data_IF_908091692336
#
_entry.id   IF_908091692336
#
_cell.length_a   1.000
_cell.length_b   1.000
_cell.length_c   1.000
_cell.angle_alpha   90.00
_cell.angle_beta   90.00
_cell.angle_gamma   90.00
#
_symmetry.space_group_name_H-M   'P 1'
#
loop_
_entity.id
_entity.type
_entity.pdbx_description
1 polymer ?
#
# COMPACT_ATOMS: atom_id res chain seq x y z
N UNK A 1 -14.80 -5.41 -44.14
CA UNK A 1 -15.24 -6.87 -43.32
C UNK A 1 -14.08 -7.66 -43.76
N UNK A 2 -13.22 -7.26 -42.30
CA UNK A 2 -12.20 -8.37 -42.23
C UNK A 2 -11.93 -8.87 -40.79
N UNK A 3 -12.27 -10.23 -40.76
CA UNK A 3 -12.15 -10.90 -39.28
C UNK A 3 -10.78 -11.34 -38.94
N UNK A 4 -10.30 -10.46 -38.26
CA UNK A 4 -8.92 -11.08 -37.45
C UNK A 4 -9.40 -12.17 -36.94
N UNK A 5 -8.31 -13.26 -36.81
CA UNK A 5 -8.38 -14.25 -35.83
C UNK A 5 -7.31 -14.05 -34.94
N UNK A 6 -7.84 -14.94 -33.91
CA UNK A 6 -7.14 -14.62 -32.85
C UNK A 6 -5.72 -15.37 -32.68
N UNK A 7 -4.51 -14.73 -32.33
CA UNK A 7 -3.27 -15.10 -32.35
C UNK A 7 -3.26 -16.62 -31.47
N UNK A 8 -2.92 -17.45 -31.79
CA UNK A 8 -2.91 -19.11 -31.26
C UNK A 8 -1.23 -18.99 -31.11
N UNK A 9 -0.74 -18.77 -29.66
CA UNK A 9 0.70 -18.99 -29.76
C UNK A 9 0.83 -20.08 -29.63
N UNK A 10 1.35 -21.46 -30.51
CA UNK A 10 1.80 -22.39 -30.23
C UNK A 10 3.10 -22.76 -29.05
N UNK A 11 2.61 -23.87 -28.20
CA UNK A 11 3.27 -23.99 -27.14
C UNK A 11 5.04 -24.16 -27.20
N UNK A 12 5.69 -23.71 -28.27
CA UNK A 12 6.89 -24.49 -28.67
C UNK A 12 8.31 -23.31 -28.41
N UNK A 13 8.03 -22.10 -27.96
CA UNK A 13 9.14 -21.07 -27.79
C UNK A 13 9.23 -20.79 -26.73
N UNK A 14 9.47 -21.09 -25.35
CA UNK A 14 9.80 -20.86 -23.87
C UNK A 14 10.98 -21.84 -24.10
N UNK A 15 12.16 -21.27 -24.28
CA UNK A 15 13.18 -21.13 -23.49
C UNK A 15 13.22 -20.34 -22.17
N UNK A 16 13.30 -21.10 -21.41
CA UNK A 16 13.53 -20.69 -20.04
C UNK A 16 15.50 -21.25 -20.02
N UNK A 17 15.82 -20.16 -19.64
CA UNK A 17 16.90 -20.21 -19.06
C UNK A 17 17.48 -20.67 -17.98
N UNK A 18 18.12 -21.57 -17.29
CA UNK A 18 18.27 -22.41 -15.84
C UNK A 18 19.82 -21.80 -15.94
N UNK A 19 19.55 -21.08 -15.20
CA UNK A 19 21.07 -20.69 -14.36
C UNK A 19 20.95 -20.22 -12.76
N UNK A 20 19.55 -21.58 -12.12
CA UNK A 20 19.55 -20.61 -10.91
C UNK A 20 21.32 -21.70 -10.40
N UNK A 21 22.40 -20.76 -9.63
CA UNK A 21 23.47 -20.75 -8.99
C UNK A 21 22.77 -21.26 -7.09
N UNK A 22 22.80 -22.11 -7.16
CA UNK A 22 22.49 -22.97 -5.63
C UNK A 22 23.82 -22.41 -4.80
N UNK A 23 23.40 -21.50 -3.82
CA UNK A 23 24.51 -21.43 -2.56
C UNK A 23 23.97 -22.45 -2.07
N UNK A 24 24.81 -23.63 -1.33
CA UNK A 24 24.74 -24.30 -0.24
C UNK A 24 24.56 -23.35 0.90
N UNK A 25 23.70 -24.16 1.62
CA UNK A 25 22.98 -23.48 3.36
C UNK A 25 23.86 -24.20 3.75
N UNK A 26 25.10 -24.02 4.60
CA UNK A 26 25.76 -24.94 5.77
C UNK A 26 24.76 -24.28 6.60
N UNK A 27 24.24 -24.99 7.22
CA UNK A 27 23.60 -24.86 9.03
C UNK A 27 23.77 -26.08 9.47
N UNK A 28 25.33 -26.19 10.57
CA UNK A 28 25.13 -27.25 11.41
C UNK A 28 23.95 -27.81 12.23
N UNK A 29 23.12 -28.20 11.99
CA UNK A 29 22.69 -28.80 12.91
C UNK A 29 22.91 -29.70 14.03
N UNK A 30 22.92 -28.96 15.41
CA UNK A 30 23.16 -29.36 16.41
C UNK A 30 22.58 -30.32 17.01
N UNK A 31 22.64 -31.79 16.84
CA UNK A 31 21.53 -32.73 17.86
C UNK A 31 21.51 -32.78 19.12
N UNK A 32 20.59 -32.30 19.53
CA UNK A 32 20.16 -32.55 21.20
C UNK A 32 20.08 -33.85 21.52
N UNK A 33 20.33 -34.34 22.36
CA UNK A 33 20.56 -35.85 22.80
C UNK A 33 19.77 -35.71 23.97
N UNK A 34 18.53 -36.48 24.00
CA UNK A 34 17.68 -36.81 25.22
C UNK A 34 18.38 -37.68 26.22
N UNK A 35 18.91 -37.24 27.29
CA UNK A 35 19.69 -38.26 28.32
C UNK A 35 18.45 -38.11 30.01
N UNK A 36 18.36 -39.33 30.19
CA UNK A 36 17.11 -39.96 30.97
C UNK A 36 17.09 -39.40 32.63
N UNK A 37 16.78 -38.77 32.88
CA UNK A 37 16.44 -38.80 34.79
C UNK A 37 16.72 -40.45 34.99
N UNK A 38 17.72 -40.36 35.83
CA UNK A 38 17.21 -41.48 37.30
C UNK A 38 17.52 -41.17 38.62
N UNK A 39 16.39 -40.92 39.63
CA UNK A 39 17.21 -41.02 41.08
C UNK A 39 18.20 -41.49 41.92
N UNK A 40 18.69 -40.37 43.05
CA UNK A 40 19.48 -41.04 43.77
C UNK A 40 19.72 -39.97 45.14
N UNK A 41 19.10 -39.81 45.98
CA UNK A 41 19.08 -40.11 47.40
C UNK A 41 19.80 -38.82 48.24
N UNK A 42 19.61 -38.34 49.26
CA UNK A 42 20.64 -37.96 50.71
C UNK A 42 21.67 -37.71 50.74
N UNK A 43 22.49 -36.42 51.07
CA UNK A 43 23.29 -35.87 51.76
C UNK A 43 23.07 -34.67 52.11
N UNK A 44 23.21 -34.25 53.86
CA UNK A 44 23.34 -32.91 54.13
C UNK A 44 24.71 -32.69 54.27
N UNK A 45 25.30 -31.57 54.27
CA UNK A 45 26.32 -30.82 55.23
C UNK A 45 26.39 -29.43 54.74
N UNK A 46 26.48 -28.57 55.83
CA UNK A 46 26.51 -27.26 55.77
C UNK A 46 28.37 -26.82 55.25
N UNK A 47 28.07 -25.77 54.78
CA UNK A 47 28.93 -24.81 54.58
C UNK A 47 29.02 -23.34 53.98
N UNK A 48 28.59 -22.23 55.34
CA UNK A 48 28.65 -21.09 54.99
C UNK A 48 29.71 -20.33 54.04
N UNK A 49 29.16 -20.14 52.50
CA UNK A 49 29.94 -19.30 51.32
C UNK A 49 28.74 -18.16 51.39
N UNK A 50 29.53 -17.01 51.42
CA UNK A 50 28.93 -15.87 51.07
C UNK A 50 28.62 -15.73 49.35
N UNK A 51 27.98 -16.10 48.92
CA UNK A 51 27.53 -15.89 47.69
C UNK A 51 27.36 -14.22 47.92
N UNK A 52 28.54 -13.50 46.63
CA UNK A 52 28.19 -12.26 46.15
C UNK A 52 27.00 -12.22 45.44
N UNK A 53 26.00 -12.50 45.65
CA UNK A 53 24.70 -11.75 44.99
C UNK A 53 25.54 -10.32 43.99
N UNK A 54 25.88 -10.61 42.73
CA UNK A 54 26.04 -9.65 41.76
C UNK A 54 24.60 -9.00 41.33
N UNK A 55 24.18 -7.96 41.52
CA UNK A 55 23.00 -7.38 41.49
C UNK A 55 22.62 -7.56 39.66
N UNK A 56 21.80 -8.94 39.28
CA UNK A 56 21.13 -9.27 38.08
C UNK A 56 21.10 -7.55 37.72
N UNK A 57 21.26 -6.84 37.06
CA UNK A 57 20.84 -5.39 36.49
C UNK A 57 19.57 -5.54 35.77
N UNK A 58 18.60 -6.00 36.43
CA UNK A 58 17.27 -5.55 35.64
C UNK A 58 17.25 -4.38 35.18
N UNK A 59 17.65 -4.19 33.76
CA UNK A 59 18.24 -3.34 32.92
C UNK A 59 16.46 -3.24 32.52
N UNK A 60 16.19 -1.90 33.03
CA UNK A 60 14.63 -0.97 32.32
C UNK A 60 14.68 -1.83 30.90
N UNK A 61 13.69 -2.40 30.32
CA UNK A 61 13.16 -3.36 29.09
C UNK A 61 13.29 -1.57 28.58
N UNK A 62 13.61 -1.26 27.80
CA UNK A 62 13.24 -0.19 26.61
C UNK A 62 11.96 0.28 26.22
N UNK A 63 11.39 1.21 26.79
CA UNK A 63 9.95 1.73 26.15
C UNK A 63 10.26 3.13 25.84
N UNK A 64 9.34 3.20 24.37
CA UNK A 64 8.90 4.54 23.79
C UNK A 64 7.59 4.64 23.59
N UNK A 65 7.80 5.98 23.48
CA UNK A 65 6.15 6.32 23.65
C UNK A 65 6.22 7.33 22.47
N UNK A 66 5.38 6.95 21.03
CA UNK A 66 5.64 7.84 19.91
C UNK A 66 4.37 8.15 19.56
N UNK A 67 3.87 9.51 18.63
CA UNK A 67 2.80 9.83 18.42
C UNK A 67 3.07 9.66 16.67
N UNK A 68 1.34 8.96 16.43
CA UNK A 68 1.34 8.82 14.86
C UNK A 68 0.57 9.82 14.79
N UNK A 69 0.80 10.34 13.31
CA UNK A 69 -0.24 11.24 12.46
C UNK A 69 -0.66 10.54 10.88
N UNK A 70 -1.84 11.04 11.14
CA UNK A 70 -2.23 10.39 9.67
C UNK A 70 -3.13 11.43 8.72
N UNK A 71 -3.10 10.55 7.42
CA UNK A 71 -3.79 11.53 6.42
C UNK A 71 -5.48 11.16 6.39
N UNK A 72 -5.75 10.77 7.25
CA UNK A 72 -7.48 10.24 7.43
C UNK A 72 -8.57 10.56 8.36
N UNK A 73 -9.54 10.86 8.15
CA UNK A 73 -10.54 11.65 9.40
C UNK A 73 -10.33 10.50 10.26
N UNK A 74 -10.73 10.71 11.83
CA UNK A 74 -11.19 9.84 12.59
C UNK A 74 -11.95 8.47 12.64
N UNK A 75 -11.29 7.01 13.08
CA UNK A 75 -11.92 5.87 12.40
C UNK A 75 -11.95 5.82 11.56
N UNK A 76 -12.19 6.98 10.44
CA UNK A 76 -12.48 6.30 8.79
C UNK A 76 -12.48 4.99 8.66
N UNK A 77 -13.44 4.12 8.07
CA UNK A 77 -13.11 2.63 7.77
C UNK A 77 -12.03 2.50 7.26
N UNK A 78 -11.45 1.47 7.54
CA UNK A 78 -10.22 1.13 6.43
C UNK A 78 -8.91 1.87 6.71
N UNK A 79 -8.95 2.86 6.36
CA UNK A 79 -7.56 3.96 6.63
C UNK A 79 -7.41 4.03 7.94
N UNK A 80 -8.39 4.77 8.27
CA UNK A 80 -8.25 5.76 9.87
C UNK A 80 -8.27 3.63 10.81
N UNK A 81 -9.15 3.41 10.47
CA UNK A 81 -9.16 2.10 11.44
C UNK A 81 -7.86 1.18 11.42
N UNK A 82 -7.19 1.34 9.98
CA UNK A 82 -5.93 0.82 9.90
C UNK A 82 -4.73 1.26 10.61
N UNK A 83 -4.99 2.25 10.56
CA UNK A 83 -3.71 2.68 11.66
C UNK A 83 -3.73 2.80 12.98
N UNK A 84 -4.96 2.68 13.51
CA UNK A 84 -5.50 2.36 14.52
C UNK A 84 -4.89 0.92 15.13
N UNK A 85 -5.31 -0.12 14.32
CA UNK A 85 -4.90 -1.47 14.57
C UNK A 85 -3.49 -1.51 14.10
N UNK A 86 -2.76 -0.77 13.51
CA UNK A 86 -1.24 -0.78 13.86
C UNK A 86 -0.54 -0.29 15.04
N UNK A 87 -1.18 0.53 15.50
CA UNK A 87 -0.62 1.12 16.69
C UNK A 87 -0.89 0.32 17.66
N UNK A 88 -2.01 -0.55 17.84
CA UNK A 88 -2.23 -1.24 18.72
C UNK A 88 -1.60 -2.64 18.40
N UNK A 89 -1.29 -3.25 17.18
CA UNK A 89 -0.01 -4.17 16.99
C UNK A 89 1.69 -4.11 17.37
N UNK A 90 1.51 -2.84 17.22
CA UNK A 90 3.01 -2.50 17.44
C UNK A 90 3.07 -2.41 19.53
N UNK A 91 2.40 -2.35 20.13
CA UNK A 91 2.10 -2.16 21.53
C UNK A 91 1.97 -3.68 21.71
N UNK A 92 0.92 -4.42 21.13
CA UNK A 92 0.84 -6.16 21.87
C UNK A 92 2.40 -6.95 21.54
N UNK A 93 2.73 -6.64 20.22
CA UNK A 93 4.18 -7.21 20.02
C UNK A 93 5.25 -6.97 20.68
N UNK A 94 5.26 -5.70 21.13
CA UNK A 94 6.16 -5.47 22.07
C UNK A 94 6.00 -5.68 23.56
N UNK A 95 4.79 -6.23 23.44
CA UNK A 95 4.61 -6.51 25.24
C UNK A 95 4.09 -4.70 25.90
N UNK A 96 4.20 -4.10 24.92
CA UNK A 96 3.74 -2.52 25.97
C UNK A 96 4.88 -1.47 25.79
N UNK A 97 6.58 -2.24 25.03
CA UNK A 97 7.81 -0.96 25.18
C UNK A 97 7.20 -0.23 23.97
N UNK A 98 6.52 -0.41 22.92
CA UNK A 98 6.33 0.72 21.84
C UNK A 98 4.24 1.13 22.26
N UNK A 99 4.62 2.12 23.24
CA UNK A 99 2.81 2.84 23.02
C UNK A 99 2.87 3.90 21.78
N UNK A 100 2.02 3.85 21.23
CA UNK A 100 1.49 4.70 20.40
C UNK A 100 0.34 5.56 20.14
N UNK A 101 0.35 7.11 20.25
CA UNK A 101 -0.67 7.62 20.30
C UNK A 101 -1.35 8.27 19.10
N UNK A 102 -2.16 7.94 18.33
CA UNK A 102 -3.12 7.85 16.74
C UNK A 102 -3.75 9.44 17.06
N UNK A 103 -3.25 10.66 15.92
CA UNK A 103 -3.86 11.60 15.67
C UNK A 103 -4.68 11.72 14.18
N UNK A 104 -5.67 11.70 14.16
CA UNK A 104 -6.48 11.86 12.92
C UNK A 104 -5.74 13.19 12.33
N UNK A 105 -6.06 12.87 10.89
CA UNK A 105 -5.79 14.32 9.89
C UNK A 105 -6.33 15.51 10.08
N UNK A 106 -5.89 16.48 10.82
CA UNK A 106 -6.17 17.84 10.94
C UNK A 106 -5.88 18.02 12.40
N UNK A 107 -6.20 17.12 13.28
CA UNK A 107 -5.55 17.34 14.41
C UNK A 107 -4.50 17.68 14.87
N UNK A 108 -3.63 17.42 14.70
CA UNK A 108 -2.45 18.28 15.22
C UNK A 108 -1.32 18.61 13.87
N UNK A 109 -2.07 17.88 12.75
CA UNK A 109 -1.37 18.36 11.34
C UNK A 109 -2.57 18.79 10.39
N UNK A 110 -2.33 19.52 9.24
CA UNK A 110 -3.28 18.89 8.09
C UNK A 110 -2.78 18.17 7.03
N UNK A 111 -4.22 16.81 6.98
CA UNK A 111 -3.79 16.06 6.42
C UNK A 111 -2.76 15.51 5.33
N UNK A 112 -2.26 16.51 4.48
CA UNK A 112 -1.29 16.03 3.47
C UNK A 112 0.09 16.67 3.92
N UNK A 113 0.61 17.10 5.65
CA UNK A 113 1.56 17.69 5.84
C UNK A 113 1.97 16.36 6.75
N UNK A 114 1.51 15.02 6.66
CA UNK A 114 2.37 13.99 7.46
C UNK A 114 3.33 13.83 7.26
N UNK A 115 3.78 13.50 6.04
CA UNK A 115 5.86 13.53 5.99
C UNK A 115 6.17 14.26 6.51
N UNK A 116 6.27 15.91 6.06
CA UNK A 116 6.60 16.96 6.31
C UNK A 116 7.19 16.80 7.74
N UNK A 117 6.00 16.42 8.52
CA UNK A 117 6.26 16.77 10.39
C UNK A 117 6.91 15.71 10.54
N UNK A 118 6.91 14.55 9.95
CA UNK A 118 7.70 13.06 10.26
C UNK A 118 9.61 13.93 9.85
N UNK A 119 9.75 13.68 8.39
CA UNK A 119 11.26 14.37 8.11
C UNK A 119 11.53 15.53 8.94
N UNK A 120 10.85 16.26 9.59
CA UNK A 120 11.48 17.12 10.30
C UNK A 120 11.79 16.53 12.10
N UNK A 121 11.56 15.31 12.08
CA UNK A 121 11.96 14.60 13.67
C UNK A 121 10.48 15.31 14.33
N UNK A 122 9.39 16.22 13.96
CA UNK A 122 8.63 16.53 15.38
C UNK A 122 7.66 15.59 15.97
N UNK A 123 7.37 14.42 14.63
CA UNK A 123 6.32 13.55 15.57
C UNK A 123 7.34 12.22 15.07
N UNK A 124 6.83 10.69 15.50
CA UNK A 124 8.08 9.82 15.28
C UNK A 124 7.15 8.89 14.05
N UNK A 125 5.72 8.87 14.33
CA UNK A 125 5.54 8.19 12.88
C UNK A 125 4.26 8.90 12.12
N UNK A 126 3.96 8.38 10.65
CA UNK A 126 3.12 8.99 10.22
C UNK A 126 2.24 7.84 9.41
N UNK A 127 0.99 7.55 9.13
CA UNK A 127 0.43 7.01 8.24
C UNK A 127 -0.28 7.18 7.05
N UNK A 128 0.03 7.58 6.16
CA UNK A 128 -0.27 7.99 4.91
C UNK A 128 -0.48 7.09 3.50
N UNK A 129 -0.33 8.10 2.36
CA UNK A 129 -0.63 7.41 1.32
C UNK A 129 1.24 7.77 0.16
N UNK A 130 1.78 7.15 -0.11
CA UNK A 130 2.91 7.93 -0.92
C UNK A 130 2.63 8.58 -2.38
N UNK A 131 1.29 8.73 -2.75
CA UNK A 131 0.73 9.32 -3.82
C UNK A 131 1.15 10.98 -4.05
N UNK A 132 0.95 11.66 -2.23
CA UNK A 132 0.70 12.71 -1.47
C UNK A 132 2.11 13.34 -2.01
N UNK A 133 3.21 12.33 -2.34
CA UNK A 133 4.85 12.93 -2.21
C UNK A 133 5.26 13.98 -3.34
N UNK A 134 4.31 13.83 -4.25
CA UNK A 134 4.99 14.06 -5.46
C UNK A 134 5.98 15.50 -5.97
N UNK A 135 5.90 16.05 -5.37
CA UNK A 135 6.56 17.46 -4.98
C UNK A 135 7.86 17.59 -4.34
N UNK A 136 7.79 16.79 -3.84
CA UNK A 136 8.88 16.39 -2.42
C UNK A 136 9.87 14.93 -2.83
N UNK A 137 9.20 13.85 -2.92
CA UNK A 137 9.72 12.96 -3.14
C UNK A 137 9.18 12.32 -5.33
N UNK A 138 9.38 12.35 -6.47
CA UNK A 138 8.77 12.40 -7.48
C UNK A 138 8.79 10.72 -7.70
N UNK A 139 9.93 10.09 -6.87
CA UNK A 139 9.34 8.37 -7.41
C UNK A 139 8.41 8.24 -5.88
N UNK A 140 8.31 8.61 -5.13
CA UNK A 140 6.70 8.70 -4.06
C UNK A 140 5.91 7.98 -4.82
N UNK A 141 5.53 8.32 -6.05
CA UNK A 141 4.12 7.85 -6.42
C UNK A 141 4.25 6.41 -7.01
N UNK A 142 5.27 6.01 -7.30
CA UNK A 142 5.65 4.28 -8.16
C UNK A 142 5.45 3.84 -6.80
N UNK A 143 5.79 3.84 -5.83
CA UNK A 143 5.36 2.96 -4.42
C UNK A 143 3.84 2.53 -3.99
N UNK A 144 3.24 4.00 -4.15
CA UNK A 144 1.87 4.11 -4.23
C UNK A 144 1.03 3.18 -5.27
N UNK A 145 1.06 3.58 -6.13
CA UNK A 145 0.22 2.89 -7.15
C UNK A 145 0.71 3.53 -9.28
N UNK A 146 0.19 2.78 -9.75
CA UNK A 146 1.17 2.94 -11.23
C UNK A 146 -0.09 2.33 -12.27
N UNK A 147 -0.68 3.49 -12.54
CA UNK A 147 -1.81 3.38 -13.58
C UNK A 147 -1.45 2.24 -14.52
N UNK A 148 -2.79 1.12 -14.82
CA UNK A 148 -2.45 -0.01 -15.37
C UNK A 148 -1.59 -1.11 -15.00
N UNK A 149 -1.53 -1.09 -13.88
CA UNK A 149 0.17 -1.51 -13.69
C UNK A 149 -0.76 -3.00 -12.76
N UNK A 150 0.35 -2.93 -11.27
CA UNK A 150 0.60 -4.24 -10.88
C UNK A 150 -0.59 -4.58 -9.82
N UNK A 151 -1.01 -6.05 -9.80
CA UNK A 151 -1.95 -5.80 -8.54
C UNK A 151 -1.63 -5.82 -7.30
N UNK A 152 -2.23 -6.04 -6.32
CA UNK A 152 -2.04 -5.95 -5.25
C UNK A 152 -0.82 -7.35 -4.81
N UNK A 153 -1.06 -8.23 -4.99
CA UNK A 153 -0.67 -9.53 -5.15
C UNK A 153 1.03 -9.48 -5.28
N UNK A 154 1.13 -8.99 -6.71
CA UNK A 154 2.12 -8.32 -7.71
C UNK A 154 3.22 -7.42 -7.01
N UNK A 155 2.34 -6.41 -6.39
CA UNK A 155 2.55 -5.15 -6.25
C UNK A 155 3.80 -5.36 -4.60
N UNK A 156 3.22 -5.96 -4.09
CA UNK A 156 3.28 -6.70 -2.68
C UNK A 156 4.96 -7.77 -2.78
N UNK A 157 4.97 -8.65 -3.36
CA UNK A 157 5.82 -9.31 -4.51
C UNK A 157 7.00 -8.61 -4.68
N UNK A 158 6.98 -7.43 -5.80
CA UNK A 158 7.58 -6.62 -5.75
C UNK A 158 8.27 -5.73 -4.60
N UNK A 159 7.65 -5.27 -3.93
CA UNK A 159 8.11 -4.69 -2.59
C UNK A 159 8.91 -5.50 -1.85
N UNK A 160 8.35 -7.00 -1.27
CA UNK A 160 9.67 -7.88 -0.71
C UNK A 160 10.47 -8.80 -1.36
N UNK A 161 10.54 -8.87 -2.85
CA UNK A 161 11.57 -10.18 -3.38
C UNK A 161 12.30 -9.24 -4.61
N UNK A 162 11.49 -8.28 -5.07
CA UNK A 162 11.98 -7.46 -6.52
C UNK A 162 12.84 -6.10 -6.00
N UNK A 163 13.03 -5.54 -4.64
CA UNK A 163 13.85 -4.57 -4.53
C UNK A 163 13.24 -3.67 -4.74
N UNK A 164 12.06 -3.56 -4.50
CA UNK A 164 11.01 -2.76 -4.49
C UNK A 164 10.90 -1.95 -2.96
N UNK A 165 11.15 -2.67 -2.16
CA UNK A 165 11.15 -1.84 -0.45
C UNK A 165 12.36 -1.23 -0.01
N UNK A 166 13.83 -1.50 -0.89
CA UNK A 166 14.88 -1.18 -0.71
C UNK A 166 15.14 0.07 -1.29
N UNK A 167 14.42 0.11 -2.72
CA UNK A 167 14.30 1.59 -3.10
C UNK A 167 13.38 2.26 -3.02
N UNK A 168 12.17 2.12 -2.36
CA UNK A 168 11.29 2.57 -1.58
C UNK A 168 12.37 3.78 -0.42
N UNK A 169 12.85 3.28 0.94
CA UNK A 169 13.85 3.49 1.38
C UNK A 169 14.93 4.27 1.44
N UNK A 170 15.61 4.22 -0.29
CA UNK A 170 16.46 4.85 -0.48
C UNK A 170 16.03 6.25 -0.73
N UNK A 171 14.55 6.23 -1.93
CA UNK A 171 14.22 7.29 -1.97
C UNK A 171 13.33 8.32 -1.15
N UNK A 172 13.31 7.58 0.04
CA UNK A 172 13.03 8.42 1.65
C UNK A 172 14.22 9.26 2.16
N UNK A 173 15.81 8.39 2.44
CA UNK A 173 15.87 8.59 3.43
C UNK A 173 16.74 9.84 3.29
N UNK A 174 16.78 10.66 1.96
CA UNK A 174 17.17 12.24 2.17
C UNK A 174 16.30 13.13 2.86
N UNK A 175 15.22 12.55 3.45
CA UNK A 175 14.68 13.46 3.83
C UNK A 175 14.50 12.37 5.62
N UNK A 176 15.48 11.89 5.80
CA UNK A 176 15.27 11.47 7.13
C UNK A 176 13.87 10.20 7.77
N UNK A 177 13.70 9.69 6.46
CA UNK A 177 11.89 8.84 6.82
C UNK A 177 12.53 7.61 6.41
N UNK A 178 12.03 6.35 7.29
CA UNK A 178 11.88 5.55 6.46
C UNK A 178 10.59 4.49 6.18
N UNK A 179 10.20 4.49 5.02
CA UNK A 179 8.68 3.72 4.53
C UNK A 179 8.77 2.35 5.19
N UNK A 180 6.98 1.88 5.22
CA UNK A 180 7.52 0.68 5.31
C UNK A 180 5.60 0.53 4.60
N UNK A 181 5.64 -0.32 4.02
CA UNK A 181 3.95 -0.91 3.51
C UNK A 181 3.34 -1.48 4.55
N UNK A 182 2.24 -0.73 4.74
CA UNK A 182 1.10 -0.51 5.92
C UNK A 182 -0.32 -0.72 5.81
N UNK A 183 -0.29 -0.97 4.31
CA UNK A 183 -1.66 -1.28 3.91
C UNK A 183 -1.77 -1.08 2.53
N UNK A 184 -2.90 -2.22 1.89
CA UNK A 184 -3.17 -2.13 0.83
C UNK A 184 -5.03 -1.61 0.13
N UNK A 185 -5.26 -1.39 -0.79
CA UNK A 185 -6.48 -1.16 -0.65
C UNK A 185 -7.32 -1.74 -1.63
N UNK A 186 -6.43 -2.39 -2.56
CA UNK A 186 -6.57 -3.09 -3.12
C UNK A 186 -7.12 -2.90 -4.37
N UNK A 187 -7.70 -3.47 -5.19
CA UNK A 187 -8.26 -3.22 -7.11
C UNK A 187 -9.10 -1.70 -6.88
N UNK A 188 -8.86 -0.56 -7.02
CA UNK A 188 -9.94 0.17 -6.82
C UNK A 188 -10.70 0.62 -8.08
N UNK A 189 -11.70 1.22 -7.56
CA UNK A 189 -12.99 2.06 -8.41
C UNK A 189 -12.26 2.96 -9.42
N UNK A 190 -12.85 3.46 -10.64
CA UNK A 190 -12.40 4.42 -11.34
C UNK A 190 -12.96 5.72 -11.29
N UNK A 191 -13.71 5.30 -10.50
CA UNK A 191 -14.08 6.88 -9.87
C UNK A 191 -15.98 7.57 -9.75
N UNK A 192 -16.37 8.23 -9.31
CA UNK A 192 -17.60 9.29 -9.00
C UNK A 192 -17.39 10.39 -10.24
N UNK A 193 -18.75 10.12 -10.66
CA UNK A 193 -19.00 11.11 -12.16
C UNK A 193 -20.44 11.97 -11.87
N UNK A 194 -20.46 13.46 -11.97
CA UNK A 194 -22.12 13.57 -12.19
C UNK A 194 -22.37 13.46 -13.44
N UNK A 195 -21.50 12.82 -15.01
CA UNK A 195 -21.72 12.96 -16.17
C UNK A 195 -21.35 11.56 -16.72
N UNK A 196 -22.29 11.17 -17.59
CA UNK A 196 -21.90 10.18 -18.30
C UNK A 196 -20.62 10.55 -19.37
N UNK A 197 -19.51 9.06 -19.42
CA UNK A 197 -18.46 9.47 -19.76
C UNK A 197 -18.90 8.33 -20.96
N UNK A 198 -19.17 8.56 -22.10
CA UNK A 198 -18.77 7.69 -23.46
C UNK A 198 -17.87 7.78 -24.09
N UNK A 199 -17.01 8.88 -24.47
CA UNK A 199 -15.35 8.94 -25.43
C UNK A 199 -14.83 9.98 -24.18
N UNK A 200 -13.45 10.18 -24.76
CA UNK A 200 -12.73 10.66 -24.26
C UNK A 200 -12.89 12.39 -23.97
N UNK A 201 -13.34 12.69 -25.40
CA UNK A 201 -13.95 14.02 -25.20
C UNK A 201 -14.56 14.85 -23.92
N UNK A 202 -15.35 13.80 -23.75
CA UNK A 202 -15.96 14.05 -22.65
C UNK A 202 -15.63 14.19 -21.01
N UNK A 203 -14.13 13.86 -21.41
CA UNK A 203 -13.20 13.73 -20.16
C UNK A 203 -12.82 15.38 -19.50
N UNK A 204 -12.44 16.15 -21.13
CA UNK A 204 -11.64 17.48 -21.23
C UNK A 204 -12.82 18.53 -20.42
N UNK A 205 -12.02 19.22 -20.33
CA UNK A 205 -12.46 20.08 -18.91
C UNK A 205 -13.17 20.08 -17.31
N UNK A 206 -13.15 18.97 -17.36
CA UNK A 206 -13.61 18.39 -16.21
C UNK A 206 -12.78 18.82 -14.94
N UNK A 207 -13.09 18.74 -13.68
CA UNK A 207 -12.08 19.15 -12.35
C UNK A 207 -12.31 18.53 -11.91
N UNK A 208 -11.65 16.91 -11.69
CA UNK A 208 -11.64 15.94 -11.03
C UNK A 208 -10.47 16.19 -9.57
N UNK A 209 -11.36 15.71 -8.67
CA UNK A 209 -10.21 15.12 -7.53
C UNK A 209 -9.43 13.66 -8.01
N UNK A 210 -8.32 13.91 -8.31
CA UNK A 210 -7.60 12.54 -8.29
C UNK A 210 -6.01 12.76 -8.05
N UNK A 211 -5.56 12.36 -7.36
CA UNK A 211 -3.84 12.53 -7.12
C UNK A 211 -3.27 11.59 -7.80
N UNK A 212 -1.94 11.73 -7.47
CA UNK A 212 -0.55 10.32 -7.76
C UNK A 212 -0.83 10.58 -9.59
N UNK A 213 0.06 9.80 -10.03
CA UNK A 213 -0.09 9.30 -11.77
C UNK A 213 -1.29 9.50 -12.39
N UNK A 214 -2.16 8.88 -11.54
CA UNK A 214 -3.62 9.01 -12.30
C UNK A 214 -3.99 10.22 -12.52
N UNK A 215 -4.16 11.24 -11.52
CA UNK A 215 -4.10 12.83 -11.70
C UNK A 215 -3.14 13.27 -13.61
N UNK A 216 -2.17 12.82 -13.39
CA UNK A 216 -1.04 13.28 -14.33
C UNK A 216 -1.41 12.72 -16.00
N UNK A 217 -2.26 11.08 -16.17
CA UNK A 217 -2.91 10.71 -16.82
C UNK A 217 -3.74 11.62 -17.58
N UNK A 218 -5.14 11.91 -16.96
CA UNK A 218 -6.07 12.73 -17.09
C UNK A 218 -5.80 14.20 -17.13
N UNK A 219 -4.80 14.57 -16.69
CA UNK A 219 -4.75 15.92 -17.21
C UNK A 219 -3.94 15.57 -18.67
N UNK A 220 -3.02 14.65 -19.25
CA UNK A 220 -3.11 14.60 -21.04
C UNK A 220 -4.14 14.23 -21.49
N UNK A 221 -5.49 14.09 -20.61
CA UNK A 221 -7.05 13.39 -21.09
C UNK A 221 -7.57 15.13 -21.35
N UNK A 222 -7.29 16.05 -20.95
CA UNK A 222 -8.15 17.20 -20.79
C UNK A 222 -8.60 17.61 -19.15
N UNK A 223 -8.63 16.92 -18.59
CA UNK A 223 -9.11 16.77 -17.70
C UNK A 223 -8.02 17.87 -16.58
N UNK A 224 -8.55 18.61 -15.52
CA UNK A 224 -8.19 19.71 -14.73
C UNK A 224 -8.13 19.11 -13.56
N UNK A 225 -7.15 18.46 -12.83
CA UNK A 225 -7.13 17.75 -12.02
C UNK A 225 -7.05 18.54 -10.39
N UNK A 226 -7.45 18.44 -9.24
CA UNK A 226 -7.09 18.83 -8.22
C UNK A 226 -6.68 17.80 -6.80
N UNK A 227 -5.59 18.36 -5.64
CA UNK A 227 -5.67 17.31 -4.99
C UNK A 227 -5.76 17.72 -3.79
N UNK A 228 -7.32 17.60 -2.99
CA UNK A 228 -7.79 17.58 -1.22
C UNK A 228 -7.78 16.53 -0.96
N UNK A 229 -8.24 16.62 0.65
CA UNK A 229 -8.19 15.59 1.66
C UNK A 229 -9.25 14.97 1.59
N UNK A 230 -9.57 13.41 2.05
CA UNK A 230 -11.09 12.82 1.87
C UNK A 230 -12.11 14.13 2.59
N UNK A 231 -11.99 14.50 3.37
CA UNK A 231 -12.89 15.30 4.14
C UNK A 231 -13.71 16.00 3.71
N UNK A 232 -13.11 16.78 2.83
CA UNK A 232 -13.47 17.90 2.06
C UNK A 232 -14.25 17.43 0.67
N UNK A 233 -13.99 16.14 0.31
CA UNK A 233 -14.45 15.58 -1.39
C UNK A 233 -15.55 15.59 -1.27
N UNK A 234 -16.67 15.26 -0.49
CA UNK A 234 -18.15 14.99 -0.94
C UNK A 234 -18.36 16.76 -1.29
N UNK A 235 -18.27 17.66 0.04
CA UNK A 235 -18.70 18.98 -0.09
C UNK A 235 -18.23 19.35 -1.11
N UNK A 236 -16.78 19.04 -2.06
CA UNK A 236 -16.65 20.00 -3.28
C UNK A 236 -17.53 19.36 -4.18
N UNK A 237 -17.56 17.43 -3.98
CA UNK A 237 -18.69 17.13 -4.97
C UNK A 237 -20.50 18.03 -5.14
N UNK A 238 -20.49 17.46 -3.81
CA UNK A 238 -21.66 18.29 -4.23
C UNK A 238 -21.64 19.67 -4.35
N UNK A 239 -21.13 20.49 -4.21
CA UNK A 239 -21.46 22.26 -4.95
C UNK A 239 -21.14 22.33 -6.07
N UNK A 240 -20.49 21.28 -6.51
CA UNK A 240 -19.97 21.53 -8.14
C UNK A 240 -18.53 22.59 -8.44
N UNK A 241 -18.04 22.04 -7.30
CA UNK A 241 -16.20 22.68 -6.89
C UNK A 241 -15.65 21.82 -7.67
N UNK A 242 -15.80 20.32 -7.61
CA UNK A 242 -15.24 19.50 -8.63
C UNK A 242 -16.89 18.60 -9.20
N UNK A 243 -16.10 18.49 -10.61
CA UNK A 243 -17.39 17.76 -11.14
C UNK A 243 -17.70 16.40 -11.24
N UNK A 244 -16.19 15.54 -10.66
CA UNK A 244 -15.64 14.09 -10.27
C UNK A 244 -14.96 14.15 -9.26
N UNK A 245 -14.88 13.16 -8.97
CA UNK A 245 -13.97 12.31 -7.82
C UNK A 245 -13.24 10.80 -8.30
N UNK A 246 -12.18 10.39 -7.59
CA UNK A 246 -11.90 9.11 -7.32
C UNK A 246 -11.65 8.87 -5.88
N UNK A 247 -11.52 7.72 -4.94
CA UNK A 247 -11.19 7.79 -3.65
C UNK A 247 -10.59 5.94 -3.23
N UNK A 248 -11.23 5.37 -3.30
CA UNK A 248 -11.00 3.89 -3.12
C UNK A 248 -11.59 2.83 -3.93
N UNK A 249 -12.86 2.39 -3.40
CA UNK A 249 -13.55 1.93 -3.37
C UNK A 249 -14.91 1.84 -2.73
N UNK A 250 -15.93 0.53 -3.23
CA UNK A 250 -17.57 0.59 -2.38
C UNK A 250 -17.85 1.24 -1.26
N UNK A 251 -16.76 0.51 -0.60
CA UNK A 251 -16.50 0.02 0.97
C UNK A 251 -16.53 1.68 1.86
N UNK A 252 -14.93 2.13 1.02
CA UNK A 252 -14.79 3.55 1.54
C UNK A 252 -15.63 4.72 0.88
N UNK A 253 -15.98 4.21 -0.15
CA UNK A 253 -16.46 5.62 -1.07
C UNK A 253 -18.45 5.74 -0.58
N UNK A 254 -18.25 4.71 0.21
CA UNK A 254 -20.08 4.32 0.64
C UNK A 254 -19.81 5.30 1.92
N UNK A 255 -18.72 5.20 2.97
CA UNK A 255 -18.29 5.78 3.81
C UNK A 255 -18.10 7.24 3.94
N UNK A 256 -17.52 7.35 2.84
CA UNK A 256 -17.42 9.50 2.15
C UNK A 256 -18.66 9.69 2.24
N UNK A 257 -19.92 8.95 1.76
CA UNK A 257 -20.99 9.54 1.09
C UNK A 257 -20.91 10.04 -0.05
N UNK A 258 -19.92 9.61 -1.19
CA UNK A 258 -20.52 9.92 -2.50
C UNK A 258 -20.87 9.73 -3.57
N UNK A 259 -22.14 8.51 -2.89
CA UNK A 259 -22.68 7.95 -3.61
C UNK A 259 -24.22 8.98 -3.76
N UNK A 260 -24.18 10.13 -2.41
CA UNK A 260 -25.05 11.14 -2.14
C UNK A 260 -24.75 12.26 -3.56
N UNK A 261 -23.36 12.40 -3.67
CA UNK A 261 -23.29 13.72 -4.47
C UNK A 261 -22.74 12.93 -5.85
N UNK A 262 -22.76 12.05 -6.56
CA UNK A 262 -22.88 11.95 -7.45
C UNK A 262 -23.35 10.44 -8.02
N UNK A 263 -24.09 10.41 -9.11
CA UNK A 263 -24.91 9.33 -9.84
C UNK A 263 -24.19 8.20 -10.65
N UNK A 264 -22.74 8.45 -11.05
CA UNK A 264 -22.30 7.51 -12.14
C UNK A 264 -20.70 6.83 -11.61
N UNK A 265 -20.81 5.58 -11.10
CA UNK A 265 -19.89 4.99 -10.67
C UNK A 265 -18.94 4.22 -11.53
N UNK A 266 -17.95 4.46 -12.10
CA UNK A 266 -16.86 3.76 -13.00
C UNK A 266 -15.93 2.89 -12.58
N UNK A 267 -15.78 1.58 -13.51
CA UNK A 267 -14.96 1.16 -13.06
C UNK A 267 -14.61 0.23 -14.64
N UNK A 268 -13.14 -0.50 -14.85
CA UNK A 268 -12.17 -0.47 -13.67
C UNK A 268 -11.30 0.84 -13.89
N UNK A 269 -11.00 0.75 -11.66
CA UNK A 269 -10.31 1.74 -11.49
C UNK A 269 -8.42 1.35 -11.70
N UNK A 270 -8.60 1.95 -13.15
CA UNK A 270 -7.15 1.97 -13.99
C UNK A 270 -6.20 2.79 -13.47
N UNK A 271 -6.46 3.76 -12.76
CA UNK A 271 -5.62 4.38 -11.58
C UNK A 271 -4.78 4.23 -10.79
N UNK A 272 -5.67 3.27 -10.24
CA UNK A 272 -4.76 2.72 -8.90
C UNK A 272 -5.48 1.02 -8.95
N UNK A 273 -4.41 0.13 -9.85
CA UNK A 273 -4.61 -1.15 -9.59
C UNK A 273 -4.50 -1.93 -8.35
N UNK A 274 -3.72 -0.82 -7.65
CA UNK A 274 -3.17 -1.62 -5.98
C UNK A 274 -2.91 -0.19 -5.54
N UNK A 275 -3.86 0.65 -4.19
CA UNK A 275 -3.15 1.40 -3.68
C UNK A 275 -2.83 0.86 -2.49
N UNK A 276 -1.14 1.41 -2.41
CA UNK A 276 -0.52 1.15 -1.34
C UNK A 276 -0.49 2.10 -0.12
N UNK A 277 -1.10 1.59 1.00
CA UNK A 277 -0.52 2.56 2.66
C UNK A 277 0.76 2.33 3.14
N UNK A 278 1.62 3.81 3.62
CA UNK A 278 2.57 3.47 4.42
C UNK A 278 2.17 3.91 5.85
N UNK A 279 3.67 3.43 6.33
CA UNK A 279 3.99 3.89 7.50
C UNK A 279 5.18 4.51 7.75
N UNK A 280 5.27 5.94 7.53
CA UNK A 280 6.49 6.51 7.65
C UNK A 280 6.96 6.51 9.09
N UNK A 281 8.23 6.59 9.28
CA UNK A 281 8.96 5.81 10.71
C UNK A 281 10.12 7.36 10.54
N UNK A 282 10.43 8.25 11.49
CA UNK A 282 10.93 8.90 11.81
C UNK A 282 12.77 7.92 11.70
N UNK A 283 13.80 7.95 10.78
CA UNK A 283 14.94 7.74 10.78
C UNK A 283 15.30 7.49 12.32
N UNK A 284 15.78 8.41 13.06
CA UNK A 284 16.09 8.93 14.03
C UNK A 284 15.36 8.04 15.26
N UNK A 285 14.13 7.88 15.30
CA UNK A 285 13.15 7.27 16.25
C UNK A 285 13.70 6.31 16.30
N UNK A 286 13.55 5.49 14.55
CA UNK A 286 13.68 4.30 14.28
C UNK A 286 14.78 3.62 14.74
N UNK A 287 16.15 4.39 14.40
CA UNK A 287 17.21 3.96 14.71
C UNK A 287 18.02 3.76 16.52
N UNK A 288 17.05 4.91 16.98
CA UNK A 288 17.04 4.35 18.73
C UNK A 288 16.75 2.87 19.31
N UNK A 289 16.09 2.45 18.31
CA UNK A 289 15.39 0.82 18.90
C UNK A 289 16.34 0.24 18.64
N UNK A 290 16.11 -0.88 19.76
CA UNK A 290 16.93 -2.42 19.87
C UNK A 290 16.68 -3.14 18.24
N UNK A 291 16.85 -4.04 18.00
CA UNK A 291 17.15 -4.75 16.86
C UNK A 291 15.72 -5.83 16.61
N UNK A 292 15.28 -6.23 18.01
CA UNK A 292 14.01 -6.82 18.21
C UNK A 292 13.22 -5.41 18.11
N UNK A 293 13.12 -4.58 18.66
CA UNK A 293 11.87 -3.55 18.91
C UNK A 293 11.69 -3.07 16.91
N UNK A 294 12.91 -3.00 16.32
CA UNK A 294 12.93 -2.83 14.75
C UNK A 294 12.51 -3.77 14.31
N UNK A 295 12.57 -5.40 14.85
CA UNK A 295 11.90 -6.54 14.18
C UNK A 295 10.02 -6.51 14.23
N UNK A 296 9.68 -5.96 15.34
CA UNK A 296 8.23 -5.32 16.00
C UNK A 296 8.18 -4.94 14.45
N UNK A 297 8.41 -3.72 14.62
CA UNK A 297 7.99 -2.52 13.93
C UNK A 297 7.45 -3.02 12.04
N UNK A 298 8.72 -4.15 11.51
CA UNK A 298 8.50 -4.64 10.62
C UNK A 298 7.40 -5.51 10.54
N UNK A 299 7.43 -6.34 11.13
CA UNK A 299 6.24 -7.24 11.59
C UNK A 299 4.57 -6.54 11.73
N UNK A 300 4.76 -5.89 11.96
CA UNK A 300 3.26 -4.93 12.44
C UNK A 300 2.93 -4.37 11.31
N UNK A 301 4.01 -3.59 10.74
CA UNK A 301 3.63 -3.05 9.34
C UNK A 301 3.16 -4.92 8.25
N UNK A 302 3.73 -5.22 8.20
CA UNK A 302 3.77 -6.59 7.15
C UNK A 302 2.31 -6.99 7.42
N UNK A 303 2.17 -7.55 8.61
CA UNK A 303 0.57 -7.85 9.12
C UNK A 303 -0.56 -7.27 8.68
N UNK A 304 -0.48 -5.71 9.38
CA UNK A 304 -1.30 -4.66 8.68
C UNK A 304 -1.57 -4.56 7.19
N UNK A 305 -0.68 -4.49 6.53
CA UNK A 305 -0.63 -4.50 5.00
C UNK A 305 -1.64 -5.81 4.51
N UNK A 306 -1.10 -6.60 5.14
CA UNK A 306 -2.15 -8.45 4.49
C UNK A 306 -3.31 -8.33 5.00
N UNK A 307 -3.59 -7.61 6.36
CA UNK A 307 -5.17 -7.65 6.75
C UNK A 307 -5.78 -6.64 6.16
N UNK A 308 -5.78 -5.02 5.57
CA UNK A 308 -6.31 -3.96 5.18
C UNK A 308 -6.63 -4.63 4.50
N UNK A 309 -5.72 -5.27 2.88
CA UNK A 309 -6.04 -5.81 1.98
C UNK A 309 -7.02 -7.29 1.67
N UNK A 310 -7.44 -7.94 3.04
CA UNK A 310 -8.50 -8.91 2.98
C UNK A 310 -9.28 -7.83 3.58
N UNK A 311 -9.26 -6.99 3.98
CA UNK A 311 -10.73 -6.31 5.17
C UNK A 311 -11.37 -5.41 3.96
N UNK A 312 -10.38 -5.34 2.51
CA UNK A 312 -11.27 -3.89 1.54
C UNK A 312 -11.78 -5.08 0.92
N UNK A 313 -11.01 -6.68 0.52
CA UNK A 313 -11.73 -7.14 -0.45
C UNK A 313 -13.08 -7.61 -0.20
N UNK A 314 -13.29 -8.24 1.43
CA UNK A 314 -14.44 -8.95 1.79
C UNK A 314 -15.58 -7.72 1.97
N UNK A 315 -15.22 -6.49 2.20
CA UNK A 315 -16.19 -5.36 2.38
C UNK A 315 -16.52 -4.85 1.11
N UNK A 316 -15.81 -4.64 0.44
CA UNK A 316 -16.05 -3.77 -1.23
C UNK A 316 -17.12 -4.59 -1.54
N UNK A 317 -17.06 -5.77 -1.97
CA UNK A 317 -18.08 -7.19 -2.49
C UNK A 317 -19.10 -6.81 -1.97
N UNK A 318 -19.56 -6.33 -0.30
CA UNK A 318 -20.60 -5.92 -0.11
C UNK A 318 -21.24 -4.86 -0.06
N UNK A 319 -20.36 -3.86 0.04
CA UNK A 319 -21.07 -2.15 -0.54
C UNK A 319 -21.26 -2.24 -1.60
N UNK A 320 -20.64 -2.38 -2.29
CA UNK A 320 -21.10 -2.60 -3.95
C UNK A 320 -22.73 -3.10 -4.05
N UNK A 321 -22.79 -3.64 -3.45
CA UNK A 321 -24.34 -4.72 -3.55
C UNK A 321 -25.29 -3.50 -2.68
N UNK A 322 -24.96 -3.03 -2.05
CA UNK A 322 -25.76 -1.97 -1.54
C UNK A 322 -25.86 -0.82 -2.10
N UNK A 323 -24.08 0.07 -3.13
CA UNK A 323 -24.92 1.36 -3.61
C UNK A 323 -25.81 0.85 -4.97
N UNK A 324 -25.62 -0.47 -5.08
CA UNK A 324 -26.58 -0.45 -6.44
C UNK A 324 -27.93 -0.72 -6.04
N UNK A 325 -28.33 -2.08 -5.33
CA UNK A 325 -29.54 -2.40 -4.85
C UNK A 325 -30.36 -1.08 -4.46
N UNK A 326 -29.76 -0.93 -3.32
CA UNK A 326 -30.24 0.02 -2.09
C UNK A 326 -30.69 1.46 -2.77
N UNK A 327 -29.46 1.82 -2.87
CA UNK A 327 -28.78 3.45 -3.71
C UNK A 327 -28.86 3.43 -4.74
N UNK A 328 -29.25 2.89 -5.68
CA UNK A 328 -29.34 3.03 -7.01
C UNK A 328 -28.48 3.54 -7.70
N UNK A 329 -27.10 3.47 -7.68
CA UNK A 329 -26.18 3.67 -8.09
C UNK A 329 -25.77 3.71 -9.13
N UNK A 330 -25.41 4.00 -10.24
CA UNK A 330 -25.60 3.78 -11.88
C UNK A 330 -24.06 3.30 -12.63
N UNK A 331 -23.62 2.08 -12.07
CA UNK A 331 -22.55 1.33 -12.08
C UNK A 331 -22.27 1.15 -14.02
N UNK A 332 -21.20 1.74 -14.13
CA UNK A 332 -20.74 1.88 -15.51
C UNK A 332 -19.59 1.45 -15.74
N UNK A 333 -19.08 0.31 -17.09
CA UNK A 333 -17.74 0.40 -17.41
C UNK A 333 -17.34 1.46 -18.06
N UNK A 334 -15.99 1.92 -18.13
CA UNK A 334 -15.58 2.96 -19.28
C UNK A 334 -15.39 2.15 -20.41
N UNK A 335 -15.94 2.87 -21.51
CA UNK A 335 -15.27 2.89 -22.91
C UNK A 335 -14.43 2.27 -23.13
N UNK A 336 -13.79 1.14 -24.32
CA UNK A 336 -12.73 0.36 -24.39
C UNK A 336 -11.81 1.23 -25.20
N UNK A 337 -12.22 2.31 -25.91
CA UNK A 337 -11.19 3.49 -26.28
C UNK A 337 -11.00 4.73 -25.62
N UNK A 338 -12.11 5.21 -24.35
CA UNK A 338 -11.32 5.86 -23.38
C UNK A 338 -10.22 5.31 -22.37
N UNK A 339 -9.97 3.88 -22.29
CA UNK A 339 -9.19 3.15 -21.62
C UNK A 339 -7.72 2.88 -22.21
N UNK A 340 -7.94 3.02 -23.60
CA UNK A 340 -7.01 2.58 -24.54
C UNK A 340 -6.02 3.95 -25.05
N UNK A 341 -6.60 5.05 -25.05
CA UNK A 341 -5.80 6.33 -24.55
C UNK A 341 -5.14 6.54 -23.43
N UNK A 342 -6.01 6.05 -22.22
CA UNK A 342 -5.86 6.51 -21.04
C UNK A 342 -4.20 5.34 -20.88
N UNK A 343 -4.23 4.29 -21.41
CA UNK A 343 -3.11 3.52 -21.07
C UNK A 343 -1.94 4.08 -21.93
N UNK A 344 -2.42 4.92 -22.99
CA UNK A 344 -1.35 4.88 -23.86
C UNK A 344 -0.55 6.22 -23.39
N UNK A 345 -1.20 7.38 -22.51
CA UNK A 345 -1.37 8.32 -21.49
C UNK A 345 0.03 8.00 -20.84
N UNK A 346 -0.81 7.11 -19.70
CA UNK A 346 0.08 6.62 -18.72
C UNK A 346 1.27 5.64 -18.98
N UNK A 347 1.76 5.48 -20.09
CA UNK A 347 3.21 5.02 -20.57
C UNK A 347 3.75 6.12 -20.69
N UNK A 348 3.78 7.45 -21.38
CA UNK A 348 3.94 8.86 -21.51
C UNK A 348 4.48 9.57 -20.21
N UNK A 349 3.17 9.04 -19.34
CA UNK A 349 3.90 9.91 -17.61
C UNK A 349 4.56 9.12 -16.84
N UNK A 350 4.85 7.72 -17.44
CA UNK A 350 5.97 6.82 -16.61
C UNK A 350 7.21 7.17 -16.97
N UNK A 351 6.97 7.18 -18.46
CA UNK A 351 8.37 7.70 -18.99
C UNK A 351 8.97 9.34 -18.94
N UNK A 352 8.09 10.41 -18.81
CA UNK A 352 8.43 11.35 -18.41
C UNK A 352 8.80 11.38 -17.03
N UNK A 353 7.78 10.84 -15.94
CA UNK A 353 8.67 10.43 -14.15
C UNK A 353 9.87 9.77 -14.45
N UNK A 354 9.89 8.95 -15.26
CA UNK A 354 11.42 8.31 -15.18
C UNK A 354 12.53 8.98 -15.55
N UNK A 355 11.72 9.71 -16.88
CA UNK A 355 13.22 11.44 -17.35
C UNK A 355 13.71 11.91 -16.09
N UNK A 356 12.64 12.33 -15.15
CA UNK A 356 12.86 13.28 -14.48
C UNK A 356 14.11 13.19 -13.45
N UNK A 357 14.26 12.17 -13.06
CA UNK A 357 15.69 12.49 -12.05
C UNK A 357 15.97 10.70 -12.00
N UNK A 358 17.41 10.27 -11.68
CA UNK A 358 17.69 9.24 -11.62
C UNK A 358 16.53 8.34 -10.60
N UNK A 359 16.62 8.67 -9.03
CA UNK A 359 15.76 8.07 -8.83
C UNK A 359 14.69 7.60 -9.04
N UNK A 360 13.39 8.12 -10.03
CA UNK A 360 12.60 7.88 -10.95
C UNK A 360 13.07 6.87 -12.16
N UNK A 361 14.10 6.89 -12.18
CA UNK A 361 14.38 6.10 -13.43
C UNK A 361 14.82 4.24 -12.99
N UNK A 362 15.36 4.70 -11.55
CA UNK A 362 15.92 3.70 -11.00
C UNK A 362 13.97 2.51 -10.76
N UNK A 363 13.80 3.34 -10.00
CA UNK A 363 12.76 2.70 -9.82
C UNK A 363 11.55 2.48 -10.50
N UNK A 364 11.36 2.91 -11.25
CA UNK A 364 10.68 2.73 -12.91
C UNK A 364 10.81 1.53 -13.69
N UNK A 365 12.55 1.43 -13.81
CA UNK A 365 12.67 0.75 -14.54
C UNK A 365 12.95 -1.16 -13.66
N UNK A 366 12.73 -1.27 -11.99
CA UNK A 366 12.91 -2.20 -11.55
C UNK A 366 11.52 -2.82 -11.45
N UNK A 367 10.49 -1.53 -11.03
CA UNK A 367 9.04 -2.20 -11.38
C UNK A 367 8.80 -2.67 -12.88
N UNK A 368 9.34 -2.37 -13.63
CA UNK A 368 8.71 -2.61 -15.17
C UNK A 368 9.28 -3.51 -15.42
N UNK A 369 10.68 -4.28 -15.44
CA UNK A 369 10.62 -5.67 -15.56
C UNK A 369 10.42 -6.47 -14.40
N UNK A 370 9.97 -6.69 -12.92
CA UNK A 370 9.32 -7.55 -12.44
C UNK A 370 7.57 -7.34 -12.93
N UNK A 371 6.93 -6.40 -12.96
CA UNK A 371 6.12 -6.87 -13.91
C UNK A 371 5.77 -6.73 -14.64
N UNK A 372 6.43 -7.58 -15.35
CA UNK A 372 6.68 -8.15 -17.10
C UNK A 372 6.63 -9.76 -16.67
N UNK A 373 7.25 -10.28 -15.74
CA UNK A 373 8.11 -11.47 -15.14
C UNK A 373 6.97 -12.05 -14.31
N UNK A 374 6.52 -11.45 -13.46
CA UNK A 374 5.05 -11.59 -12.44
C UNK A 374 4.20 -11.73 -13.44
N UNK A 375 3.86 -10.87 -14.50
CA UNK A 375 2.49 -11.05 -14.96
C UNK A 375 2.19 -11.84 -16.46
N UNK A 376 3.59 -12.31 -16.88
CA UNK A 376 3.59 -13.61 -17.29
C UNK A 376 3.09 -15.05 -16.43
N UNK A 377 3.99 -15.09 -15.18
CA UNK A 377 3.30 -15.85 -14.26
C UNK A 377 2.09 -16.34 -13.74
N UNK A 378 1.58 -14.87 -13.55
CA UNK A 378 -0.33 -14.72 -12.91
C UNK A 378 -1.02 -15.38 -13.84
N UNK A 379 -0.91 -14.83 -15.75
CA UNK A 379 -1.25 -15.37 -16.47
C UNK A 379 -1.80 -17.11 -16.74
N UNK A 380 -0.38 -17.33 -16.54
CA UNK A 380 -0.48 -18.80 -16.52
C UNK A 380 -1.60 -19.69 -15.46
N UNK A 381 -1.26 -19.21 -14.28
CA UNK A 381 -1.46 -19.29 -13.31
C UNK A 381 -2.93 -19.10 -12.36
N UNK A 382 -3.11 -17.49 -12.00
CA UNK A 382 -4.23 -16.79 -11.35
C UNK A 382 -5.70 -16.82 -12.73
N UNK A 383 -4.46 -16.03 -13.72
CA UNK A 383 -5.32 -15.75 -14.99
C UNK A 383 -6.44 -17.33 -15.24
N UNK A 384 -5.48 -18.32 -15.67
CA UNK A 384 -5.69 -19.35 -16.13
C UNK A 384 -7.08 -20.09 -15.53
N UNK A 385 -7.00 -20.13 -13.72
CA UNK A 385 -7.78 -20.73 -12.72
C UNK A 385 -9.54 -19.92 -13.17
N UNK A 386 -8.90 -18.52 -12.87
CA UNK A 386 -10.13 -17.55 -13.01
C UNK A 386 -10.90 -17.42 -14.26
N UNK A 387 -10.62 -17.86 -15.52
CA UNK A 387 -11.00 -18.06 -17.09
C UNK A 387 -11.95 -19.41 -16.69
N UNK A 388 -11.06 -20.45 -16.22
CA UNK A 388 -11.83 -21.98 -15.79
C UNK A 388 -12.83 -22.01 -14.97
N UNK A 389 -12.89 -21.21 -13.94
CA UNK A 389 -13.94 -20.94 -12.67
C UNK A 389 -14.99 -20.36 -13.32
N UNK A 390 -15.45 -19.55 -14.22
CA UNK A 390 -16.27 -18.95 -14.91
C UNK A 390 -16.94 -17.86 -13.50
N UNK A 391 -18.04 -17.43 -14.22
CA UNK A 391 -18.80 -16.93 -13.25
C UNK A 391 -19.48 -18.06 -12.35
N UNK A 392 -19.16 -17.84 -10.77
CA UNK A 392 -20.14 -18.64 -9.91
C UNK A 392 -20.91 -18.02 -9.64
#
# INVERSE_FOLDING_TARGET
MLIRKPYSIEATDIEVPVSFRQQPMNGRMAAMRRRNFLYGGLGALAACGQTEDSPQSTGSLERVRWRMVTSWPPNFPGHGTSANRLAQRLEELSGGRIEVSVFAGGELVPALEVLNVVSQGQIELGHSAPIYWRGQIPAAQLFGSVPFGMLPNEFNAWLYFGGGLELWQEAYAPLGVIPFPAGNTGSQMGGWFNQEINSVEDLNGLKMRIPGLGGEVMQKAGVLPVIIPVSDIYTALQTGTIDATEWVGPYNDMAAGLHEAAEYYYYPGWQEPSGTLECLVSMEAYNSLSDELKTIVRTACIAENDYILSEFNARNQRALKVLVEEHGVKLRRFPDDVLEVLRDFSIEVMEDLAAENPMSGRVYESYKVFATEIGAWLRITEGSITEARGSL
#
